data_IF_316468519999
#
_entry.id   IF_316468519999
#
_cell.length_a   1.000
_cell.length_b   1.000
_cell.length_c   1.000
_cell.angle_alpha   90.00
_cell.angle_beta   90.00
_cell.angle_gamma   90.00
#
_symmetry.space_group_name_H-M   'P 1'
#
loop_
_entity.id
_entity.type
_entity.pdbx_description
1 polymer ?
#
# COMPACT_ATOMS: atom_id res chain seq x y z
N UNK A 1 22.96 15.13 -12.56
CA UNK A 1 22.33 14.19 -11.34
C UNK A 1 20.63 14.73 -11.68
N UNK A 2 19.91 14.23 -11.74
CA UNK A 2 18.49 14.24 -11.26
C UNK A 2 17.82 14.21 -10.37
N UNK A 3 17.51 15.34 -10.18
CA UNK A 3 16.83 15.45 -8.61
C UNK A 3 15.61 15.20 -8.43
N UNK A 4 15.35 13.69 -9.19
CA UNK A 4 13.56 13.74 -9.66
C UNK A 4 12.70 12.80 -8.38
N UNK A 5 12.96 13.22 -7.03
CA UNK A 5 11.56 13.05 -6.41
C UNK A 5 12.41 13.64 -4.99
N UNK A 6 12.77 15.45 -5.15
CA UNK A 6 12.84 16.16 -4.07
C UNK A 6 11.49 16.18 -3.10
N UNK A 7 10.53 15.77 -3.99
CA UNK A 7 9.03 15.87 -3.17
C UNK A 7 9.19 14.51 -2.01
N UNK A 8 9.98 13.46 -1.77
CA UNK A 8 9.83 12.61 -0.40
C UNK A 8 10.59 12.65 -0.21
N UNK A 9 10.35 13.05 1.45
CA UNK A 9 11.58 12.96 2.13
C UNK A 9 12.56 11.71 2.19
N UNK A 10 13.93 12.19 2.16
CA UNK A 10 14.80 10.92 2.64
C UNK A 10 15.37 10.00 1.50
N UNK A 11 14.11 10.07 0.20
CA UNK A 11 14.52 9.02 -0.66
C UNK A 11 15.81 9.08 -1.14
N UNK A 12 16.67 7.59 -1.58
CA UNK A 12 17.74 7.93 -2.80
C UNK A 12 17.42 6.94 -3.30
N UNK A 13 17.08 6.80 -4.85
CA UNK A 13 16.81 5.45 -5.54
C UNK A 13 18.08 4.00 -5.41
N UNK A 14 17.56 3.33 -4.99
CA UNK A 14 18.48 1.91 -4.85
C UNK A 14 18.70 0.66 -5.91
N UNK A 15 17.59 1.25 -7.08
CA UNK A 15 17.60 0.05 -7.91
C UNK A 15 17.31 0.86 -9.88
N UNK A 16 17.66 0.25 -10.75
CA UNK A 16 17.09 0.97 -11.68
C UNK A 16 15.73 1.31 -11.77
N UNK A 17 14.90 0.36 -11.48
CA UNK A 17 13.25 0.63 -11.34
C UNK A 17 12.99 2.07 -10.75
N UNK A 18 13.53 2.14 -9.48
CA UNK A 18 13.22 2.93 -9.13
C UNK A 18 13.78 4.95 -9.31
N UNK A 19 14.61 4.55 -10.35
CA UNK A 19 15.45 5.68 -11.07
C UNK A 19 14.37 5.66 -12.06
N UNK A 20 14.00 5.04 -13.17
CA UNK A 20 12.80 5.09 -13.48
C UNK A 20 11.64 5.76 -13.13
N UNK A 21 10.82 5.65 -11.81
CA UNK A 21 9.97 5.54 -11.41
C UNK A 21 10.07 7.26 -11.00
N UNK A 22 11.59 7.20 -10.65
CA UNK A 22 11.86 8.56 -10.58
C UNK A 22 11.77 9.77 -11.10
N UNK A 23 11.81 9.50 -12.70
CA UNK A 23 12.22 10.25 -13.71
C UNK A 23 10.84 10.65 -14.37
N UNK A 24 9.30 9.75 -13.84
CA UNK A 24 8.17 9.98 -14.42
C UNK A 24 7.50 11.29 -13.97
N UNK A 25 7.15 11.55 -14.46
CA UNK A 25 6.37 13.04 -14.69
C UNK A 25 5.04 12.79 -13.79
N UNK A 26 4.23 11.83 -14.44
CA UNK A 26 3.02 11.32 -14.13
C UNK A 26 3.26 10.74 -12.37
N UNK A 27 3.82 9.91 -12.05
CA UNK A 27 4.30 9.77 -10.51
C UNK A 27 4.94 10.89 -9.94
N UNK A 28 5.81 12.00 -10.49
CA UNK A 28 5.71 13.05 -9.74
C UNK A 28 4.45 13.76 -9.11
N UNK A 29 4.01 14.15 -9.79
CA UNK A 29 2.43 14.84 -9.46
C UNK A 29 1.68 13.95 -8.86
N UNK A 30 1.62 12.62 -9.38
CA UNK A 30 0.76 12.16 -7.84
C UNK A 30 1.41 11.88 -6.54
N UNK A 31 2.46 11.94 -6.60
CA UNK A 31 3.51 11.99 -4.79
C UNK A 31 3.04 13.67 -4.63
N UNK A 32 3.15 14.67 -5.48
CA UNK A 32 2.71 16.22 -4.66
C UNK A 32 1.37 16.37 -4.41
N UNK A 33 0.41 15.26 -4.35
CA UNK A 33 -0.96 15.46 -3.70
C UNK A 33 -0.99 15.39 -2.72
N UNK A 34 -1.96 16.11 -2.38
CA UNK A 34 -2.53 16.05 -0.69
C UNK A 34 -2.54 16.78 -0.21
N UNK A 35 -3.44 17.02 0.82
CA UNK A 35 -3.14 18.12 2.18
C UNK A 35 -3.40 17.39 3.59
N UNK A 36 -2.91 18.29 4.17
CA UNK A 36 -3.02 17.42 5.93
C UNK A 36 -4.82 17.02 6.33
N UNK A 37 -5.01 16.33 6.32
CA UNK A 37 -6.16 15.82 7.13
C UNK A 37 -6.32 15.18 8.55
N UNK A 38 -7.46 14.55 8.50
CA UNK A 38 -7.41 13.31 9.95
C UNK A 38 -7.15 12.11 9.81
N UNK A 39 -6.73 11.60 10.35
CA UNK A 39 -5.89 10.17 9.64
C UNK A 39 -4.77 10.43 8.35
N UNK A 40 -4.76 11.54 8.01
CA UNK A 40 -3.43 11.83 7.49
C UNK A 40 -2.57 13.45 7.48
N UNK A 41 -2.29 13.20 8.62
CA UNK A 41 -1.48 14.67 8.87
C UNK A 41 -0.44 14.65 8.42
N UNK A 42 0.52 13.87 8.15
CA UNK A 42 1.52 14.01 6.75
C UNK A 42 1.45 14.82 5.66
N UNK A 43 -0.03 14.65 4.95
CA UNK A 43 -0.24 15.69 4.18
C UNK A 43 -0.44 14.77 2.72
N UNK A 44 0.71 15.33 2.19
CA UNK A 44 0.87 14.93 0.62
C UNK A 44 2.07 13.46 0.81
N UNK A 45 0.94 12.66 -0.54
CA UNK A 45 1.29 10.93 -0.66
C UNK A 45 3.05 10.61 -0.56
N UNK A 46 3.73 12.18 -0.97
CA UNK A 46 5.08 12.23 -0.70
C UNK A 46 5.72 12.04 0.88
N UNK A 47 5.32 12.81 1.42
CA UNK A 47 5.54 12.68 2.79
C UNK A 47 4.65 11.36 3.28
N UNK A 48 3.88 10.76 3.17
CA UNK A 48 3.67 9.55 3.56
C UNK A 48 4.42 8.46 3.26
N UNK A 49 5.10 8.08 1.71
CA UNK A 49 6.09 7.22 1.39
C UNK A 49 6.89 7.66 1.80
N UNK A 50 7.52 8.62 2.01
CA UNK A 50 8.81 9.04 3.39
C UNK A 50 8.45 8.24 4.23
N UNK A 51 7.63 8.56 5.51
CA UNK A 51 7.09 7.33 6.47
C UNK A 51 7.44 6.08 5.85
N UNK A 52 6.61 5.56 4.91
CA UNK A 52 7.17 4.02 4.59
C UNK A 52 8.51 3.77 4.56
N UNK A 53 8.98 4.30 3.82
CA UNK A 53 10.41 4.24 3.14
C UNK A 53 11.39 3.86 4.50
N UNK A 54 10.77 4.67 5.70
CA UNK A 54 11.96 4.81 7.20
C UNK A 54 11.24 3.33 7.78
N UNK A 55 9.91 3.06 7.74
CA UNK A 55 9.76 2.31 8.62
C UNK A 55 10.06 0.78 7.76
N UNK A 56 10.61 0.75 6.22
CA UNK A 56 11.00 -0.38 5.48
C UNK A 56 12.58 -0.68 6.03
N UNK A 57 13.45 0.95 6.47
CA UNK A 57 14.57 1.15 7.01
C UNK A 57 14.70 0.28 8.51
N UNK A 58 13.36 0.90 9.46
CA UNK A 58 13.06 0.23 10.95
C UNK A 58 13.49 -1.08 11.11
N UNK A 59 12.07 -1.60 9.88
CA UNK A 59 12.49 -3.11 9.92
C UNK A 59 13.15 -3.98 9.60
N UNK A 60 14.17 -3.23 9.19
CA UNK A 60 15.69 -3.91 8.41
C UNK A 60 15.58 -4.95 7.38
N UNK A 61 14.36 -4.45 6.69
CA UNK A 61 14.51 -5.34 5.35
C UNK A 61 15.02 -5.32 4.38
N UNK A 62 15.66 -6.33 3.67
CA UNK A 62 16.97 -6.65 3.01
C UNK A 62 16.48 -7.09 1.91
N UNK A 63 17.05 -7.34 0.71
CA UNK A 63 16.91 -7.93 -0.62
C UNK A 63 16.04 -7.92 -1.32
N UNK A 64 15.57 -8.68 -2.00
CA UNK A 64 14.42 -8.60 -2.69
C UNK A 64 12.65 -8.27 -2.13
N UNK A 65 12.98 -8.37 -1.10
CA UNK A 65 11.62 -8.20 0.02
C UNK A 65 11.80 -6.48 0.06
N UNK A 66 12.89 -6.15 0.35
CA UNK A 66 13.46 -4.66 0.48
C UNK A 66 12.83 -3.69 -0.75
N UNK A 67 13.22 -4.38 -2.19
CA UNK A 67 12.82 -3.84 -3.35
C UNK A 67 11.55 -3.87 -3.41
N UNK A 68 11.21 -4.93 -3.44
CA UNK A 68 9.08 -5.13 -3.22
C UNK A 68 8.38 -3.88 -2.76
N UNK A 69 8.93 -4.48 -1.50
CA UNK A 69 8.16 -3.11 -0.37
C UNK A 69 8.25 -1.62 -0.83
N UNK A 70 9.50 -1.37 -1.35
CA UNK A 70 9.63 0.07 -1.72
C UNK A 70 9.45 0.30 -3.21
N UNK A 71 8.85 -0.62 -3.76
CA UNK A 71 8.20 -0.46 -4.90
C UNK A 71 6.82 0.13 -4.91
N UNK A 72 6.60 -0.86 -4.16
CA UNK A 72 5.30 -0.63 -3.80
C UNK A 72 4.53 0.45 -2.60
N UNK A 73 5.48 1.04 -1.97
CA UNK A 73 5.37 2.17 -1.38
C UNK A 73 5.09 3.21 -2.09
N UNK A 74 5.96 3.31 -3.19
CA UNK A 74 6.25 4.11 -4.35
C UNK A 74 4.96 4.70 -5.17
N UNK A 75 3.94 3.57 -5.57
CA UNK A 75 3.22 3.26 -6.96
C UNK A 75 1.96 3.16 -6.38
N UNK A 76 1.70 2.93 -5.31
CA UNK A 76 0.10 2.34 -4.49
C UNK A 76 -0.92 2.88 -4.31
N UNK A 77 -0.34 4.47 -3.52
CA UNK A 77 -1.12 5.75 -3.60
C UNK A 77 -1.20 6.88 -4.67
N UNK A 78 0.01 7.08 -5.88
CA UNK A 78 0.40 7.87 -6.49
C UNK A 78 -0.37 8.45 -7.61
N UNK A 79 -1.75 7.61 -8.03
CA UNK A 79 -3.05 7.76 -8.61
C UNK A 79 -4.21 8.44 -8.10
N UNK A 80 -3.96 9.23 -6.82
CA UNK A 80 -5.04 9.81 -6.10
C UNK A 80 -5.69 10.85 -6.67
N UNK A 81 -4.80 11.71 -7.33
CA UNK A 81 -5.19 12.73 -8.04
C UNK A 81 -5.75 12.77 -9.52
N UNK A 82 -5.93 11.29 -9.83
CA UNK A 82 -6.53 11.16 -10.96
C UNK A 82 -7.61 10.68 -10.90
N UNK A 83 -8.74 10.72 -9.47
CA UNK A 83 -9.57 9.94 -9.12
C UNK A 83 -11.02 11.47 -9.82
N UNK A 84 -11.56 10.66 -10.19
CA UNK A 84 -12.91 11.65 -10.86
C UNK A 84 -13.78 11.92 -9.81
N UNK A 85 -14.28 12.77 -9.27
CA UNK A 85 -15.10 13.59 -8.07
C UNK A 85 -16.44 13.07 -7.98
N UNK A 86 -16.96 13.75 -9.53
CA UNK A 86 -18.24 13.19 -10.12
C UNK A 86 -19.10 11.78 -10.42
N UNK A 87 -17.78 10.71 -10.81
CA UNK A 87 -18.18 9.24 -10.89
C UNK A 87 -17.91 8.55 -9.63
N UNK A 88 -18.55 7.22 -9.49
CA UNK A 88 -18.18 7.01 -8.19
C UNK A 88 -16.29 6.13 -7.99
N UNK A 89 -16.37 5.86 -7.15
CA UNK A 89 -14.74 5.93 -6.54
C UNK A 89 -14.64 4.02 -7.12
N UNK A 90 -15.30 3.54 -7.69
CA UNK A 90 -15.31 1.91 -7.96
C UNK A 90 -14.25 1.76 -9.25
N UNK A 91 -14.02 0.54 -9.61
CA UNK A 91 -13.31 0.33 -10.95
C UNK A 91 -12.57 0.78 -10.93
N UNK A 92 -12.60 1.53 -12.66
CA UNK A 92 -11.76 1.86 -13.16
C UNK A 92 -10.86 3.57 -12.71
N UNK A 93 -12.10 4.11 -12.01
CA UNK A 93 -12.36 5.14 -10.89
C UNK A 93 -11.88 4.82 -9.65
N UNK A 94 -10.99 3.75 -9.58
CA UNK A 94 -10.65 3.78 -8.13
C UNK A 94 -9.15 3.83 -8.07
N UNK A 95 -8.47 4.71 -7.18
CA UNK A 95 -7.12 5.42 -6.99
C UNK A 95 -5.92 3.91 -7.18
N UNK A 96 -6.41 2.89 -6.39
CA UNK A 96 -5.37 1.65 -6.29
C UNK A 96 -5.62 0.88 -8.33
N UNK A 97 -7.12 1.33 -8.64
CA UNK A 97 -6.68 0.54 -10.23
C UNK A 97 -6.00 1.06 -11.05
N UNK A 98 -6.42 2.57 -11.08
CA UNK A 98 -5.28 3.73 -11.64
C UNK A 98 -3.93 3.35 -11.47
N UNK A 99 -3.17 3.08 -10.07
CA UNK A 99 -2.06 3.11 -9.64
C UNK A 99 -1.74 1.41 -10.25
N UNK A 100 -2.32 0.51 -10.10
CA UNK A 100 -1.96 -0.76 -11.06
C UNK A 100 -1.52 -0.86 -12.33
N UNK A 101 -2.28 0.03 -13.43
CA UNK A 101 -2.70 0.45 -14.20
C UNK A 101 -1.45 1.58 -14.74
N UNK A 102 -0.95 2.25 -13.83
CA UNK A 102 0.27 3.38 -13.88
C UNK A 102 1.82 1.84 -13.48
N UNK A 103 1.42 1.24 -12.89
CA UNK A 103 2.57 -0.10 -12.60
C UNK A 103 2.91 -0.97 -12.81
N UNK A 104 2.09 -1.38 -14.23
CA UNK A 104 1.96 -2.26 -15.55
C UNK A 104 3.11 -1.51 -16.93
N UNK A 105 3.39 -0.67 -16.51
CA UNK A 105 4.38 -0.02 -17.40
C UNK A 105 5.80 -0.20 -17.30
N UNK A 106 6.09 -0.65 -15.68
CA UNK A 106 7.05 -1.27 -14.90
C UNK A 106 7.31 -2.04 -14.74
N UNK A 107 6.13 -2.66 -13.97
CA UNK A 107 6.40 -4.32 -14.16
C UNK A 107 5.87 -5.41 -14.49
N UNK A 108 5.74 -6.38 -14.81
CA UNK A 108 5.00 -7.72 -15.04
C UNK A 108 4.22 -8.64 -13.95
N UNK A 109 5.47 -8.32 -13.04
CA UNK A 109 4.88 -8.59 -11.48
C UNK A 109 3.51 -9.36 -10.72
N UNK A 110 2.51 -10.13 -11.07
CA UNK A 110 1.24 -10.27 -10.92
C UNK A 110 1.41 -10.00 -9.28
N UNK A 111 1.94 -10.64 -8.68
CA UNK A 111 2.49 -9.93 -6.96
C UNK A 111 2.01 -8.82 -6.87
N UNK A 112 3.00 -7.72 -7.03
CA UNK A 112 2.91 -6.62 -6.60
C UNK A 112 2.03 -5.82 -7.66
N UNK A 113 1.45 -6.40 -8.57
CA UNK A 113 0.21 -5.37 -9.36
C UNK A 113 -1.31 -5.57 -8.54
N UNK A 114 -1.27 -7.39 -7.97
CA UNK A 114 -2.62 -7.36 -6.94
C UNK A 114 -2.41 -6.63 -5.87
N UNK A 115 -1.54 -6.98 -5.25
CA UNK A 115 -0.86 -5.78 -3.92
C UNK A 115 -1.50 -4.96 -4.11
N UNK A 116 -1.09 -3.88 -5.20
CA UNK A 116 -1.35 -2.57 -5.44
C UNK A 116 -2.76 -2.26 -5.66
N UNK A 117 -3.39 -3.32 -6.35
CA UNK A 117 -4.62 -2.83 -6.85
C UNK A 117 -5.21 -3.41 -5.37
N UNK A 118 -5.21 -3.95 -4.67
CA UNK A 118 -6.16 -4.73 -3.45
C UNK A 118 -5.69 -4.01 -2.28
N UNK A 119 -4.92 -2.95 -2.05
CA UNK A 119 -4.38 -2.74 -0.59
C UNK A 119 -5.07 -2.11 0.24
N UNK A 120 -6.15 -1.78 -0.10
CA UNK A 120 -7.09 -1.02 0.68
C UNK A 120 -8.18 -1.56 1.00
N UNK A 121 -8.72 -3.00 0.13
CA UNK A 121 -9.39 -3.85 0.22
C UNK A 121 -10.02 -4.44 2.32
N UNK A 122 -8.63 -4.51 2.98
CA UNK A 122 -8.62 -5.05 4.34
C UNK A 122 -9.96 -3.71 5.00
N UNK A 123 -8.99 -3.00 4.86
CA UNK A 123 -9.99 -1.59 5.57
C UNK A 123 -11.34 -1.57 4.71
N UNK A 124 -11.64 -1.44 3.85
CA UNK A 124 -13.35 -1.55 3.62
C UNK A 124 -13.98 -2.75 4.22
N UNK A 125 -13.40 -3.91 4.02
CA UNK A 125 -13.99 -4.86 4.64
C UNK A 125 -14.11 -4.79 6.06
N UNK A 126 -12.82 -4.70 7.13
CA UNK A 126 -13.07 -4.07 8.12
C UNK A 126 -14.63 -3.31 8.32
N UNK A 127 -14.30 -2.15 8.02
CA UNK A 127 -15.37 -1.13 7.36
C UNK A 127 -16.80 -1.26 7.55
N UNK A 128 -16.99 -2.48 6.39
CA UNK A 128 -18.06 -2.60 6.23
C UNK A 128 -18.87 -3.93 7.09
N UNK A 129 -18.13 -4.21 8.30
CA UNK A 129 -18.18 -5.37 9.42
C UNK A 129 -18.57 -4.97 10.12
N UNK A 130 -17.88 -3.78 10.67
CA UNK A 130 -18.07 -2.58 11.39
C UNK A 130 -19.61 -2.30 11.29
N UNK A 131 -19.88 -1.44 10.12
CA UNK A 131 -21.60 -1.11 10.50
C UNK A 131 -22.52 -2.27 10.14
N UNK A 132 -21.98 -3.60 9.70
CA UNK A 132 -23.10 -4.53 9.51
C UNK A 132 -23.37 -5.66 11.32
N UNK A 133 -22.11 -5.55 11.74
CA UNK A 133 -22.16 -6.17 12.91
C UNK A 133 -21.27 -7.59 12.63
N UNK A 134 -21.49 -7.98 11.51
CA UNK A 134 -20.20 -9.31 10.66
C UNK A 134 -19.83 -9.30 9.80
N UNK A 135 -18.59 -10.40 9.39
CA UNK A 135 -17.98 -10.52 8.39
C UNK A 135 -18.63 -10.59 7.12
N UNK A 136 -18.09 -10.16 5.89
CA UNK A 136 -18.74 -10.24 4.54
C UNK A 136 -17.62 -11.32 3.68
N UNK A 137 -17.96 -12.99 4.65
CA UNK A 137 -17.21 -13.62 3.98
C UNK A 137 -16.90 -14.41 2.39
N UNK A 138 -17.54 -14.03 1.78
CA UNK A 138 -17.78 -13.87 0.02
C UNK A 138 -17.10 -12.81 0.12
N UNK A 139 -16.79 -11.45 -0.01
CA UNK A 139 -16.18 -10.42 -0.61
C UNK A 139 -14.38 -10.74 0.29
N UNK A 140 -14.66 -11.61 1.32
CA UNK A 140 -13.08 -11.62 2.02
C UNK A 140 -12.06 -12.72 0.95
N UNK A 141 -13.15 -13.90 0.72
CA UNK A 141 -12.75 -14.84 0.03
C UNK A 141 -12.13 -14.63 -1.50
N UNK A 142 -13.20 -14.17 -1.90
CA UNK A 142 -12.65 -13.34 -3.25
C UNK A 142 -11.16 -12.36 -3.32
N UNK A 143 -11.57 -11.31 -2.39
CA UNK A 143 -10.25 -10.69 -1.86
C UNK A 143 -8.97 -12.03 -2.18
N UNK A 144 -8.80 -13.31 -1.09
CA UNK A 144 -8.16 -13.66 -0.82
C UNK A 144 -7.23 -14.50 -2.19
N UNK A 145 -8.64 -14.61 -2.80
CA UNK A 145 -8.18 -15.46 -4.39
C UNK A 145 -7.64 -14.19 -5.39
N UNK A 146 -7.70 -13.21 -5.26
CA UNK A 146 -7.27 -11.94 -6.02
C UNK A 146 -5.84 -11.76 -6.28
N UNK A 147 -5.47 -12.31 -5.13
CA UNK A 147 -4.30 -11.89 -4.47
C UNK A 147 -3.34 -13.52 -4.40
N UNK A 148 -2.30 -13.36 -5.20
CA UNK A 148 -1.36 -14.41 -5.70
C UNK A 148 -0.07 -14.22 -4.69
N UNK A 149 -0.09 -13.84 -3.83
CA UNK A 149 1.48 -13.63 -2.72
C UNK A 149 0.69 -13.48 -1.40
N UNK A 150 0.28 -13.72 -0.71
CA UNK A 150 -0.60 -13.33 0.72
C UNK A 150 0.60 -12.70 1.36
N UNK A 151 1.97 -13.17 1.33
CA UNK A 151 3.10 -12.60 2.28
C UNK A 151 3.43 -11.30 1.95
N UNK A 152 3.56 -10.94 0.47
CA UNK A 152 3.67 -9.56 -0.04
C UNK A 152 2.85 -8.92 0.55
N UNK A 153 1.58 -9.55 0.12
CA UNK A 153 0.60 -8.48 0.23
C UNK A 153 0.41 -8.28 2.05
N UNK A 154 -0.01 -8.95 2.92
CA UNK A 154 -0.09 -9.05 4.41
C UNK A 154 0.93 -7.82 4.89
N UNK A 155 2.42 -8.38 4.70
CA UNK A 155 3.20 -7.64 4.80
C UNK A 155 3.10 -5.95 4.57
N UNK A 156 3.04 -5.33 2.69
CA UNK A 156 2.86 -4.14 2.34
C UNK A 156 1.42 -3.63 3.18
N UNK A 157 0.50 -4.18 3.56
CA UNK A 157 -0.87 -3.78 3.87
C UNK A 157 -0.40 -3.18 5.59
N UNK A 158 0.48 -4.15 6.00
CA UNK A 158 1.08 -3.73 7.62
C UNK A 158 1.89 -2.07 7.15
N UNK A 159 3.19 -2.14 6.50
CA UNK A 159 3.44 -1.34 6.49
C UNK A 159 2.38 0.06 6.16
N UNK A 160 1.69 0.03 5.28
CA UNK A 160 0.89 1.38 4.77
C UNK A 160 -0.37 1.32 6.40
N UNK A 161 -0.44 0.66 7.03
CA UNK A 161 -1.08 1.01 8.27
C UNK A 161 -0.41 0.91 9.80
N UNK A 162 1.05 1.04 9.39
CA UNK A 162 1.83 1.31 10.46
C UNK A 162 2.07 2.88 10.23
N UNK A 163 1.92 3.54 9.71
CA UNK A 163 2.09 5.10 9.73
C UNK A 163 1.17 5.92 10.98
N UNK A 164 2.37 7.07 11.49
CA UNK A 164 1.13 7.73 12.58
C UNK A 164 0.28 8.12 12.24
N UNK A 165 -1.09 7.90 13.04
CA UNK A 165 -2.39 8.71 13.45
C UNK A 165 -3.17 7.00 12.60
N UNK A 166 -2.94 6.39 12.12
CA UNK A 166 -3.52 5.41 11.64
C UNK A 166 -4.03 4.42 12.63
N UNK A 167 -5.47 4.00 12.53
CA UNK A 167 -5.84 3.23 13.60
C UNK A 167 -5.52 1.94 12.92
N UNK A 168 -5.31 0.81 13.96
CA UNK A 168 -4.52 -0.43 14.04
C UNK A 168 -5.55 -1.69 13.86
N UNK A 169 -7.10 -1.24 14.65
CA UNK A 169 -7.74 -2.27 14.33
C UNK A 169 -8.18 -2.95 13.04
N UNK A 170 -8.00 -2.87 12.06
CA UNK A 170 -8.33 -3.06 10.76
C UNK A 170 -6.94 -4.18 10.55
N UNK A 171 -5.80 -4.09 10.80
CA UNK A 171 -5.06 -4.85 10.95
C UNK A 171 -4.66 -6.27 11.90
N UNK A 172 -5.22 -5.35 13.05
CA UNK A 172 -5.79 -6.94 14.04
C UNK A 172 -6.53 -7.47 13.55
N UNK A 173 -7.53 -7.10 13.18
CA UNK A 173 -8.82 -7.89 12.21
C UNK A 173 -8.68 -8.99 11.18
N UNK A 174 -7.89 -8.06 9.98
CA UNK A 174 -7.26 -9.10 9.48
C UNK A 174 -6.43 -9.95 9.29
N UNK A 175 -5.30 -10.05 10.17
CA UNK A 175 -4.90 -10.77 10.72
C UNK A 175 -5.67 -12.07 11.60
N UNK A 176 -6.46 -11.92 12.45
CA UNK A 176 -7.54 -12.72 13.25
C UNK A 176 -8.54 -13.62 11.66
N UNK A 177 -9.16 -12.58 10.51
CA UNK A 177 -9.48 -13.19 9.79
C UNK A 177 -8.67 -14.38 8.77
N UNK A 178 -7.55 -13.87 8.77
CA UNK A 178 -6.79 -15.09 8.10
C UNK A 178 -6.78 -16.25 8.99
N UNK A 179 -5.77 -15.59 9.88
CA UNK A 179 -5.71 -17.05 10.71
C UNK A 179 -7.02 -18.11 11.15
N UNK A 180 -7.84 -17.18 11.20
CA UNK A 180 -9.15 -18.52 11.17
C UNK A 180 -9.40 -18.90 9.82
N UNK A 181 -9.45 -19.20 8.81
CA UNK A 181 -9.31 -19.34 7.58
C UNK A 181 -7.63 -20.39 7.49
N UNK A 182 -7.19 -20.35 7.99
CA UNK A 182 -5.50 -21.05 7.82
C UNK A 182 -4.71 -20.48 6.43
N UNK A 183 -5.25 -19.08 5.95
CA UNK A 183 -4.63 -18.82 5.09
C UNK A 183 -3.26 -18.31 5.42
N UNK A 184 -3.08 -17.68 5.92
CA UNK A 184 -1.91 -16.96 6.39
C UNK A 184 -1.20 -17.52 8.33
N UNK A 185 0.32 -18.06 8.77
CA UNK A 185 0.25 -17.65 9.61
C UNK A 185 1.48 -16.66 9.88
N UNK A 186 1.09 -15.55 10.94
CA UNK A 186 1.66 -14.72 10.86
C UNK A 186 3.79 -15.04 11.20
N UNK A 187 4.68 -14.31 10.70
CA UNK A 187 5.64 -15.00 11.51
C UNK A 187 5.95 -14.58 12.61
N UNK A 188 6.21 -15.32 13.87
CA UNK A 188 6.21 -15.14 15.28
C UNK A 188 7.25 -13.49 15.61
N UNK A 189 8.22 -14.33 14.74
CA UNK A 189 9.18 -12.89 15.47
C UNK A 189 8.66 -11.73 14.23
N UNK A 190 7.68 -11.37 13.86
CA UNK A 190 7.57 -9.77 13.39
C UNK A 190 6.54 -9.28 14.37
N UNK A 191 5.69 -9.84 15.66
CA UNK A 191 5.50 -9.63 16.52
C UNK A 191 5.88 -8.73 17.66
N UNK A 192 7.26 -8.92 18.00
CA UNK A 192 8.15 -8.46 18.62
C UNK A 192 9.13 -7.50 18.31
N UNK A 193 9.27 -6.94 16.97
CA UNK A 193 9.69 -5.79 16.24
C UNK A 193 9.02 -4.37 16.19
N UNK A 194 7.62 -4.47 16.99
CA UNK A 194 6.28 -3.84 16.97
C UNK A 194 6.12 -2.90 18.39
N UNK A 195 7.35 -2.90 18.87
CA UNK A 195 7.21 -2.45 19.79
C UNK A 195 8.43 -1.75 20.75
#
# INVERSE_FOLDING_TARGET
MNDALKAVPGFTPETDLERALAADPELQEGLAWGKPRRGHPEGTIAAHVGDLLETIERWGETGRRREELRFLALVHDSMKNRVQNWRPRTGENHHAARARRFAERYTGDERLLATIEHHDRPYNLWRKMRRRGRPDDHAFDEMLRAIPDLDVFVRFVELDGSTEGKNREPLRWLRSELAQRGAFEPDAAADERQH
#
